data_IF_312139621927
#
_entry.id   IF_312139621927
#
_cell.length_a   1.000
_cell.length_b   1.000
_cell.length_c   1.000
_cell.angle_alpha   90.00
_cell.angle_beta   90.00
_cell.angle_gamma   90.00
#
_symmetry.space_group_name_H-M   'P 1'
#
loop_
_entity.id
_entity.type
_entity.pdbx_description
1 polymer ?
#
# COMPACT_ATOMS: atom_id res chain seq x y z
N UNK A 1 -1.61 32.46 9.13
CA UNK A 1 -2.63 32.64 10.23
C UNK A 1 -2.51 30.90 10.52
N UNK A 2 -1.75 30.21 11.65
CA UNK A 2 -1.94 29.39 12.09
C UNK A 2 -3.98 28.79 12.05
N UNK A 3 -4.13 27.69 11.53
CA UNK A 3 -5.64 26.98 11.98
C UNK A 3 -5.87 26.99 13.61
N UNK A 4 -7.07 27.77 13.95
CA UNK A 4 -7.62 27.05 15.63
C UNK A 4 -7.76 25.77 15.76
N UNK A 5 -7.10 25.21 16.51
CA UNK A 5 -7.00 24.23 17.09
C UNK A 5 -8.37 23.32 17.30
N UNK A 6 -9.21 22.72 16.91
CA UNK A 6 -10.31 22.29 17.50
C UNK A 6 -10.51 21.89 18.56
N UNK A 7 -11.57 22.25 19.40
CA UNK A 7 -11.45 21.98 21.06
C UNK A 7 -12.27 20.41 21.18
N UNK A 8 -11.38 19.40 21.77
CA UNK A 8 -12.05 18.38 21.06
C UNK A 8 -13.23 18.50 22.22
N UNK A 9 -14.35 17.91 21.62
CA UNK A 9 -15.55 18.33 22.95
C UNK A 9 -15.52 17.25 23.92
N UNK A 10 -16.18 17.47 24.87
CA UNK A 10 -15.73 16.82 26.47
C UNK A 10 -15.78 15.10 26.43
N UNK A 11 -16.43 14.82 25.20
CA UNK A 11 -16.80 13.11 24.71
C UNK A 11 -15.40 12.62 24.84
N UNK A 12 -14.23 13.48 24.14
CA UNK A 12 -12.95 12.66 24.61
C UNK A 12 -12.08 12.61 24.92
N UNK A 13 -12.33 13.78 26.10
CA UNK A 13 -11.23 14.28 27.12
C UNK A 13 -10.90 13.28 27.63
N UNK A 14 -11.10 11.77 27.70
CA UNK A 14 -10.17 10.61 28.45
C UNK A 14 -10.34 9.27 28.10
N UNK A 15 -10.28 9.65 26.40
CA UNK A 15 -9.57 8.92 25.39
C UNK A 15 -8.39 8.35 26.07
N UNK A 16 -8.64 6.93 26.16
CA UNK A 16 -7.30 6.01 26.06
C UNK A 16 -6.46 6.19 24.82
N UNK A 17 -4.90 5.77 25.14
CA UNK A 17 -4.10 5.49 23.87
C UNK A 17 -4.93 5.02 22.85
N UNK A 18 -4.26 5.09 21.46
CA UNK A 18 -4.96 4.23 20.54
C UNK A 18 -3.84 3.22 20.35
N UNK A 19 -4.17 1.79 20.69
CA UNK A 19 -3.73 0.39 20.05
C UNK A 19 -3.14 0.22 18.79
N UNK A 20 -2.35 -0.59 18.57
CA UNK A 20 -1.65 -0.70 17.37
C UNK A 20 -3.35 -1.09 16.45
N UNK A 21 -3.80 -1.27 15.82
CA UNK A 21 -4.64 -2.06 14.88
C UNK A 21 -4.12 -3.07 14.51
N UNK A 22 -4.70 -4.39 14.45
CA UNK A 22 -4.51 -5.61 14.08
C UNK A 22 -4.23 -5.68 12.19
N UNK A 23 -3.26 -6.55 11.67
CA UNK A 23 -2.83 -5.48 10.27
C UNK A 23 -2.95 -7.35 9.59
N UNK A 24 -3.06 -7.63 8.57
CA UNK A 24 -3.07 -9.10 7.83
C UNK A 24 -1.83 -8.26 6.76
N UNK A 25 -1.21 -9.60 6.27
CA UNK A 25 -0.68 -9.26 5.17
C UNK A 25 -1.20 -8.84 3.63
N UNK A 26 -0.60 -8.55 2.66
CA UNK A 26 -1.00 -7.90 1.23
C UNK A 26 -1.22 -9.77 0.52
N UNK A 27 -0.45 -10.43 1.27
CA UNK A 27 -0.50 -12.16 0.27
C UNK A 27 -2.06 -12.42 0.91
N UNK A 28 -2.30 -11.87 2.13
CA UNK A 28 -3.93 -12.91 3.15
C UNK A 28 -4.58 -12.31 1.92
N UNK A 29 -4.65 -11.12 2.02
CA UNK A 29 -5.86 -10.38 1.18
C UNK A 29 -6.20 -10.79 -0.18
N UNK A 30 -4.73 -10.75 -0.85
CA UNK A 30 -4.61 -11.64 -2.53
C UNK A 30 -5.53 -12.46 -2.50
N UNK A 31 -4.94 -13.36 -1.51
CA UNK A 31 -5.46 -14.93 -1.49
C UNK A 31 -7.46 -15.39 -0.94
N UNK A 32 -7.41 -14.36 -0.04
CA UNK A 32 -8.81 -13.81 0.02
C UNK A 32 -9.82 -13.40 -0.73
N UNK A 33 -9.33 -12.53 -1.89
CA UNK A 33 -10.13 -12.11 -3.18
C UNK A 33 -10.00 -13.65 -4.40
N UNK A 34 -8.89 -14.79 -3.59
CA UNK A 34 -9.11 -15.52 -4.77
C UNK A 34 -7.87 -15.50 -5.96
N UNK A 35 -7.27 -14.49 -5.46
CA UNK A 35 -6.56 -13.32 -6.78
C UNK A 35 -5.25 -14.27 -6.65
N UNK A 36 -4.25 -14.71 -8.25
CA UNK A 36 -3.15 -15.74 -8.46
C UNK A 36 -1.93 -14.17 -8.36
N UNK A 37 -0.71 -14.60 -7.88
CA UNK A 37 0.62 -13.62 -8.24
C UNK A 37 0.37 -13.32 -9.51
N UNK A 38 -0.14 -14.24 -10.75
CA UNK A 38 -0.28 -14.15 -11.88
C UNK A 38 -1.21 -12.92 -12.69
N UNK A 39 -2.67 -12.82 -11.47
CA UNK A 39 -3.37 -11.87 -11.83
C UNK A 39 -3.04 -10.71 -11.50
N UNK A 40 -2.50 -10.69 -10.57
CA UNK A 40 -1.76 -8.95 -10.00
C UNK A 40 -0.85 -8.59 -11.11
N UNK A 41 -0.08 -9.97 -11.39
CA UNK A 41 1.12 -9.03 -13.05
C UNK A 41 0.58 -8.79 -14.05
N UNK A 42 -0.72 -9.58 -14.32
CA UNK A 42 -1.12 -8.97 -15.31
C UNK A 42 -1.95 -7.74 -15.70
N UNK A 43 -3.11 -7.78 -14.42
CA UNK A 43 -3.33 -6.16 -13.99
C UNK A 43 -2.45 -5.37 -14.25
N UNK A 44 -1.32 -4.95 -13.10
CA UNK A 44 -0.11 -3.71 -13.29
C UNK A 44 0.11 -4.11 -14.75
N UNK A 45 0.53 -4.97 -15.31
CA UNK A 45 0.83 -4.38 -16.70
C UNK A 45 0.09 -4.25 -17.67
N UNK A 46 -1.12 -4.50 -17.92
CA UNK A 46 -1.76 -4.70 -19.16
C UNK A 46 -2.67 -2.77 -18.34
N UNK A 47 -2.96 -2.48 -17.51
CA UNK A 47 -3.37 -1.39 -16.91
C UNK A 47 -2.81 -0.17 -16.48
N UNK A 48 -1.70 -0.41 -16.07
CA UNK A 48 -0.65 0.76 -15.59
C UNK A 48 0.46 0.67 -16.33
N UNK A 49 0.99 -0.03 -17.66
CA UNK A 49 1.84 -0.17 -18.32
C UNK A 49 3.42 -0.52 -17.32
N UNK A 50 3.51 -0.93 -16.39
CA UNK A 50 4.50 -1.73 -15.78
C UNK A 50 4.93 -2.67 -16.14
N UNK A 51 6.22 -3.36 -16.08
CA UNK A 51 6.24 -4.61 -16.26
C UNK A 51 6.95 -4.93 -14.79
N UNK A 52 5.96 -6.00 -14.38
CA UNK A 52 6.43 -6.94 -13.07
C UNK A 52 6.29 -8.05 -13.56
N UNK A 53 6.92 -8.71 -12.96
CA UNK A 53 6.64 -10.49 -13.04
C UNK A 53 6.47 -11.08 -11.59
N UNK A 54 6.06 -12.43 -11.23
CA UNK A 54 5.66 -12.71 -10.19
C UNK A 54 6.50 -13.06 -9.49
N UNK A 55 7.94 -13.09 -9.24
CA UNK A 55 8.50 -13.34 -8.53
C UNK A 55 8.87 -11.70 -7.56
N UNK A 56 8.94 -10.76 -8.40
CA UNK A 56 8.44 -9.67 -7.99
C UNK A 56 7.68 -9.01 -7.10
N UNK A 57 6.41 -9.53 -6.85
CA UNK A 57 5.62 -9.54 -6.17
C UNK A 57 5.66 -10.56 -5.19
N UNK A 58 5.91 -11.47 -5.30
CA UNK A 58 6.49 -12.75 -4.12
C UNK A 58 7.13 -12.16 -3.44
N UNK A 59 8.79 -11.59 -4.27
CA UNK A 59 9.33 -11.07 -3.11
C UNK A 59 8.61 -9.65 -2.34
N UNK A 60 7.96 -9.10 -2.82
CA UNK A 60 7.13 -7.82 -1.68
C UNK A 60 6.56 -8.14 -1.01
N UNK A 61 5.49 -9.41 -1.19
CA UNK A 61 4.51 -9.76 -0.42
C UNK A 61 5.40 -10.83 0.85
N UNK A 62 6.72 -11.38 0.19
CA UNK A 62 7.28 -12.05 1.65
C UNK A 62 8.45 -11.14 2.12
N UNK A 63 8.02 -9.96 2.34
CA UNK A 63 9.30 -8.69 2.30
C UNK A 63 10.38 -9.03 2.18
N UNK A 64 10.94 -9.50 1.07
CA UNK A 64 12.35 -9.95 0.63
C UNK A 64 12.91 -8.76 0.25
N UNK A 65 11.58 -7.83 -0.57
CA UNK A 65 12.09 -6.50 -1.19
C UNK A 65 10.54 -5.48 -0.94
N UNK A 66 11.36 -4.51 -0.74
CA UNK A 66 10.87 -3.23 -0.57
C UNK A 66 10.33 -2.63 -1.72
N UNK A 67 8.86 -2.10 -1.95
CA UNK A 67 8.59 -1.59 -3.06
C UNK A 67 8.36 -0.02 -2.78
N UNK A 68 8.65 0.53 -4.47
CA UNK A 68 8.63 2.23 -4.25
C UNK A 68 6.67 2.45 -4.33
N UNK A 69 6.86 3.68 -3.58
CA UNK A 69 5.66 4.27 -4.01
C UNK A 69 4.28 3.79 -5.12
N UNK A 70 5.08 4.12 -6.13
CA UNK A 70 4.34 3.94 -7.14
C UNK A 70 3.79 1.93 -7.65
N UNK A 71 4.41 1.40 -6.94
CA UNK A 71 4.56 -0.01 -7.01
C UNK A 71 3.54 -0.80 -5.89
N UNK A 72 3.17 0.14 -4.29
CA UNK A 72 2.27 -0.17 -3.87
C UNK A 72 1.08 -0.05 -4.47
N UNK A 73 1.15 1.62 -4.76
CA UNK A 73 -0.41 2.29 -5.63
C UNK A 73 -0.91 1.30 -6.53
N UNK A 74 -0.05 0.53 -7.63
CA UNK A 74 -0.17 -0.79 -8.57
C UNK A 74 -0.70 -1.63 -7.92
N UNK A 75 0.07 -2.31 -6.80
CA UNK A 75 -0.50 -3.37 -5.97
C UNK A 75 -2.02 -3.00 -5.24
N UNK A 76 -2.24 -1.62 -4.73
CA UNK A 76 -3.65 -1.67 -4.21
C UNK A 76 -4.50 -1.56 -5.06
N UNK A 77 -4.11 -1.07 -6.06
CA UNK A 77 -5.66 -1.01 -7.21
C UNK A 77 -5.92 -2.23 -7.96
N UNK A 78 -4.79 -2.88 -7.81
CA UNK A 78 -5.00 -4.91 -8.79
C UNK A 78 -5.23 -5.39 -7.32
N UNK A 79 -5.68 -5.09 -6.16
CA UNK A 79 -6.79 -6.22 -5.14
C UNK A 79 -7.89 -4.84 -4.85
N UNK A 80 -7.92 -3.79 -5.69
CA UNK A 80 -9.35 -3.22 -5.46
C UNK A 80 -9.26 -2.33 -3.88
N UNK A 81 -8.40 -1.92 -3.22
CA UNK A 81 -8.34 -1.08 -1.63
C UNK A 81 -7.73 0.20 -2.39
N UNK A 82 -7.21 1.40 -1.51
CA UNK A 82 -7.16 2.67 -1.48
C UNK A 82 -5.54 2.60 -1.26
N UNK A 83 -4.47 2.80 -2.16
CA UNK A 83 -3.32 3.10 -2.00
C UNK A 83 -3.26 3.75 -0.63
N UNK A 84 -3.71 4.09 0.21
CA UNK A 84 -3.30 4.70 1.77
C UNK A 84 -3.42 3.70 2.27
N UNK A 85 -4.10 2.60 2.29
CA UNK A 85 -4.39 1.38 2.98
C UNK A 85 -3.61 0.60 3.20
N UNK A 86 -2.51 0.97 2.19
CA UNK A 86 -1.24 -0.21 2.44
C UNK A 86 -0.64 0.52 3.46
N UNK A 87 -0.04 0.04 4.83
CA UNK A 87 0.88 0.44 5.71
C UNK A 87 2.20 -0.47 5.28
N UNK A 88 3.50 0.89 5.64
CA UNK A 88 4.63 0.17 5.33
C UNK A 88 5.65 0.60 6.45
N UNK A 89 6.44 -0.88 7.03
CA UNK A 89 7.21 -0.21 7.88
C UNK A 89 8.51 0.40 7.45
N UNK A 90 8.73 0.44 6.18
CA UNK A 90 9.67 1.34 5.79
C UNK A 90 9.22 2.23 4.88
N UNK A 91 10.05 3.43 4.53
CA UNK A 91 10.02 4.36 3.99
C UNK A 91 9.76 4.29 2.63
N UNK A 92 8.80 4.14 1.87
CA UNK A 92 9.11 3.49 0.16
C UNK A 92 9.67 4.30 -0.27
N UNK A 93 10.56 3.67 -1.54
CA UNK A 93 11.59 4.46 -2.67
C UNK A 93 10.39 5.18 -3.23
N UNK A 94 10.92 6.74 -3.87
CA UNK A 94 10.55 7.50 -4.78
C UNK A 94 11.38 6.66 -6.13
N UNK A 95 10.33 5.91 -7.03
CA UNK A 95 10.59 6.35 -8.54
C UNK A 95 11.44 7.26 -9.32
N UNK A 96 12.88 7.64 -9.18
CA UNK A 96 12.88 8.74 -10.32
C UNK A 96 12.17 8.77 -11.18
N UNK A 97 11.25 9.71 -11.64
CA UNK A 97 10.49 9.82 -12.85
C UNK A 97 11.65 10.39 -13.77
N UNK A 98 12.09 9.31 -14.13
CA UNK A 98 12.72 9.55 -15.89
C UNK A 98 12.66 10.45 -16.53
N UNK A 99 12.30 11.94 -16.79
CA UNK A 99 11.88 13.08 -17.35
C UNK A 99 13.52 12.69 -18.58
N UNK A 100 13.11 12.03 -19.17
CA UNK A 100 14.35 12.26 -20.68
C UNK A 100 14.02 13.95 -20.97
N UNK A 101 15.02 14.98 -20.58
CA UNK A 101 14.55 16.10 -21.88
C UNK A 101 14.97 16.02 -22.85
#
# INVERSE_FOLDING_TARGET
>A
MPKPTPIKSGRYAKQRPAVPIPMVTIATLRKAKGLTLQAICDHINEELGLKVDRGTISAIELGHRRASTQMLAAIAEALGIHPTDVDTAYEPRERRSGVVA
#
